data_IF_461387645890
#
_entry.id   IF_461387645890
#
_cell.length_a   1.000
_cell.length_b   1.000
_cell.length_c   1.000
_cell.angle_alpha   90.00
_cell.angle_beta   90.00
_cell.angle_gamma   90.00
#
_symmetry.space_group_name_H-M   'P 1'
#
loop_
_entity.id
_entity.type
_entity.pdbx_description
1 polymer ?
#
# COMPACT_ATOMS: atom_id res chain seq x y z
N UNK A 1 2.15 4.01 10.99
CA UNK A 1 0.86 3.78 9.93
C UNK A 1 0.32 2.50 10.38
N UNK A 2 -0.59 2.26 9.96
CA UNK A 2 -1.33 0.88 9.71
C UNK A 2 -2.12 0.01 8.61
N UNK A 3 -2.14 -1.19 8.02
CA UNK A 3 -2.99 -1.36 7.23
C UNK A 3 -4.75 -1.43 7.72
N UNK A 4 -5.56 -1.00 7.34
CA UNK A 4 -6.95 -0.80 7.97
C UNK A 4 -7.89 -1.93 7.82
N UNK A 5 -7.67 -2.83 6.94
CA UNK A 5 -8.78 -3.69 6.50
C UNK A 5 -7.57 -5.53 5.43
N UNK A 6 -8.17 -5.64 5.04
CA UNK A 6 -8.02 -6.93 4.33
C UNK A 6 -7.20 -8.11 5.34
N UNK A 7 -6.15 -8.86 4.97
CA UNK A 7 -5.21 -10.01 5.63
C UNK A 7 -4.39 -9.76 6.22
N UNK A 8 -4.18 -8.79 5.97
CA UNK A 8 -2.94 -7.34 6.88
C UNK A 8 -3.63 -6.55 7.92
N UNK A 9 -4.61 -6.79 8.12
CA UNK A 9 -4.95 -5.64 8.93
C UNK A 9 -4.51 -5.80 10.37
N UNK A 10 -4.36 -4.49 10.49
CA UNK A 10 -3.53 -4.09 12.12
C UNK A 10 -2.09 -4.20 12.20
N UNK A 11 -1.31 -4.60 10.81
CA UNK A 11 -0.12 -4.74 10.71
C UNK A 11 0.57 -3.33 10.76
N UNK A 12 1.81 -3.16 10.81
CA UNK A 12 2.37 -1.43 10.65
C UNK A 12 3.32 -1.47 9.39
N UNK A 13 2.97 -0.12 8.88
CA UNK A 13 3.50 0.22 7.74
C UNK A 13 4.39 1.13 8.68
N UNK A 14 5.99 1.07 7.84
CA UNK A 14 6.59 2.42 7.80
C UNK A 14 6.57 3.29 8.14
N UNK A 15 6.94 4.55 8.49
CA UNK A 15 6.41 5.77 8.21
C UNK A 15 7.73 6.21 8.08
N UNK A 16 7.15 7.44 7.09
CA UNK A 16 8.85 8.35 6.20
C UNK A 16 9.16 9.28 7.70
N UNK A 17 10.35 9.41 7.31
CA UNK A 17 11.35 10.10 8.09
C UNK A 17 11.47 11.31 8.03
N UNK A 18 11.37 11.95 9.74
CA UNK A 18 11.32 13.12 9.89
C UNK A 18 9.33 13.77 10.10
N UNK A 19 9.51 14.07 11.32
CA UNK A 19 8.07 14.84 11.84
C UNK A 19 7.76 15.74 10.69
N UNK A 20 6.61 16.10 10.35
CA UNK A 20 5.95 17.48 9.37
C UNK A 20 6.54 17.20 8.23
N UNK A 21 7.33 16.28 7.54
CA UNK A 21 8.12 16.82 6.06
C UNK A 21 7.03 16.58 5.53
N UNK A 22 5.70 15.09 5.82
CA UNK A 22 4.99 15.12 4.93
C UNK A 22 3.81 14.68 5.24
N UNK A 23 2.76 15.35 4.81
CA UNK A 23 1.06 14.89 5.49
C UNK A 23 0.52 13.62 4.77
N UNK A 24 0.43 13.35 6.02
CA UNK A 24 0.03 11.55 5.89
C UNK A 24 -1.42 11.54 5.20
N UNK A 25 -2.02 10.76 4.57
CA UNK A 25 -2.89 10.21 4.48
C UNK A 25 -4.00 9.43 5.69
N UNK A 26 -4.68 10.05 5.97
CA UNK A 26 -5.04 9.41 7.16
C UNK A 26 -5.96 7.79 7.38
N UNK A 27 -5.99 7.20 8.45
CA UNK A 27 -5.92 5.41 8.27
C UNK A 27 -7.98 6.15 7.70
N UNK A 28 -8.83 6.82 8.05
CA UNK A 28 -10.39 6.73 7.46
C UNK A 28 -10.27 7.22 6.25
N UNK A 29 -9.21 8.50 5.33
CA UNK A 29 -9.49 8.51 3.93
C UNK A 29 -9.01 7.22 3.58
N UNK A 30 -8.01 6.37 3.33
CA UNK A 30 -7.51 5.09 2.98
C UNK A 30 -8.49 4.37 2.97
N UNK A 31 -9.30 3.60 4.66
CA UNK A 31 -10.29 3.04 4.86
C UNK A 31 -11.49 3.34 3.51
N UNK A 32 -11.88 4.94 2.98
CA UNK A 32 -12.59 5.22 2.44
C UNK A 32 -12.42 4.93 1.20
N UNK A 33 -11.28 5.24 0.61
CA UNK A 33 -11.02 5.15 -1.30
C UNK A 33 -10.69 3.68 -1.13
N UNK A 34 -10.36 2.85 -0.39
CA UNK A 34 -9.72 1.48 -0.50
C UNK A 34 -11.49 0.70 -0.74
N UNK A 35 -12.35 1.37 0.50
CA UNK A 35 -13.94 0.65 0.59
C UNK A 35 -14.44 0.97 -0.89
N UNK A 36 -14.81 2.55 -1.09
CA UNK A 36 -15.04 2.56 -2.66
C UNK A 36 -14.24 2.09 -4.52
N UNK A 37 -13.11 1.61 -3.47
CA UNK A 37 -12.54 0.68 -4.90
C UNK A 37 -13.25 -0.54 -4.86
N UNK A 38 -13.14 -1.18 -3.79
CA UNK A 38 -13.98 -2.50 -3.36
C UNK A 38 -15.08 -2.64 -3.81
N UNK A 39 -16.17 -1.63 -3.55
CA UNK A 39 -17.50 -1.59 -3.97
C UNK A 39 -17.43 -1.50 -5.57
N UNK A 40 -17.02 -0.71 -6.23
CA UNK A 40 -16.70 -0.59 -7.43
C UNK A 40 -16.71 -1.77 -8.52
N UNK A 41 -15.92 -2.63 -7.90
CA UNK A 41 -15.23 -3.88 -8.15
C UNK A 41 -16.42 -5.23 -8.05
N UNK A 42 -17.30 -5.16 -7.37
CA UNK A 42 -17.88 -5.97 -6.81
C UNK A 42 -17.92 -6.71 -5.78
N UNK A 43 -17.09 -5.91 -4.76
CA UNK A 43 -16.49 -6.92 -3.45
C UNK A 43 -15.24 -7.37 -3.68
N UNK A 44 -14.78 -7.55 -5.14
CA UNK A 44 -13.64 -8.06 -5.55
C UNK A 44 -12.47 -7.51 -6.41
N UNK A 45 -11.03 -8.01 -5.82
CA UNK A 45 -9.75 -7.25 -6.11
C UNK A 45 -9.18 -8.29 -7.14
N UNK A 46 -9.57 -9.84 -6.69
CA UNK A 46 -8.49 -10.78 -7.17
C UNK A 46 -7.80 -11.17 -8.61
N UNK A 47 -8.72 -10.36 -9.78
CA UNK A 47 -7.86 -10.08 -10.82
C UNK A 47 -7.73 -8.48 -10.97
N UNK A 48 -7.48 -7.54 -9.89
CA UNK A 48 -7.48 -6.28 -9.66
C UNK A 48 -5.21 -6.44 -9.95
N UNK A 49 -4.69 -5.72 -10.94
CA UNK A 49 -3.61 -4.96 -10.38
C UNK A 49 -3.63 -3.41 -10.05
N UNK A 50 -2.69 -2.73 -8.93
CA UNK A 50 -2.96 -1.82 -8.99
C UNK A 50 -1.34 -0.83 -9.49
N UNK A 51 -1.22 0.59 -9.07
CA UNK A 51 -0.54 1.64 -9.56
C UNK A 51 -0.56 2.39 -8.13
N UNK A 52 0.38 2.35 -7.56
CA UNK A 52 0.16 3.27 -6.78
C UNK A 52 1.67 4.56 -6.99
N UNK A 53 1.43 5.50 -8.11
CA UNK A 53 2.38 6.59 -9.13
C UNK A 53 3.20 7.15 -8.18
N UNK A 54 2.67 7.45 -6.86
CA UNK A 54 3.24 8.35 -5.77
C UNK A 54 3.31 7.96 -4.44
N UNK A 55 3.92 6.27 -4.40
CA UNK A 55 3.89 5.36 -3.41
C UNK A 55 3.84 6.09 -1.93
N UNK A 56 5.16 6.94 -2.01
CA UNK A 56 5.10 7.26 -0.88
C UNK A 56 5.61 6.13 0.42
N UNK A 57 4.68 6.03 1.53
CA UNK A 57 5.09 5.15 2.77
C UNK A 57 4.24 4.21 1.99
N UNK A 58 3.70 3.24 0.79
CA UNK A 58 3.26 2.77 0.16
C UNK A 58 1.77 1.84 0.58
N UNK A 59 1.07 3.15 1.37
CA UNK A 59 0.29 2.32 2.15
C UNK A 59 -1.34 2.41 1.63
N UNK A 60 -1.42 3.20 0.40
CA UNK A 60 -2.74 2.85 -0.05
C UNK A 60 -2.25 1.54 -1.14
N UNK A 61 -1.03 1.42 -1.88
CA UNK A 61 -0.74 -0.31 -2.45
C UNK A 61 -0.83 -1.23 -1.56
N UNK A 62 -0.44 -1.69 -0.57
CA UNK A 62 -0.36 -2.17 0.76
C UNK A 62 -1.76 -2.65 0.96
N UNK A 63 -2.74 -1.49 1.31
CA UNK A 63 -4.10 -1.85 1.64
C UNK A 63 -5.00 -2.22 0.51
N UNK A 64 -4.94 -1.92 -0.58
CA UNK A 64 -5.07 -2.68 -1.99
C UNK A 64 -4.75 -4.18 -1.83
N UNK A 65 -3.41 -4.32 -2.09
CA UNK A 65 -2.98 -6.04 -1.75
C UNK A 65 -3.90 -7.04 -0.86
N UNK A 66 -3.55 -6.05 0.41
CA UNK A 66 -4.33 -6.71 1.71
C UNK A 66 -5.68 -7.15 1.45
N UNK A 67 -6.31 -6.58 0.62
CA UNK A 67 -7.78 -6.42 0.18
C UNK A 67 -8.02 -7.32 -1.42
N UNK A 68 -7.12 -8.04 -1.23
CA UNK A 68 -7.20 -9.16 -2.25
C UNK A 68 -6.66 -8.73 -4.36
N UNK A 69 -6.20 -7.53 -3.49
CA UNK A 69 -5.47 -7.17 -5.30
C UNK A 69 -4.78 -8.30 -5.51
N UNK A 70 -4.62 -8.32 -7.23
CA UNK A 70 -3.54 -9.67 -7.59
C UNK A 70 -1.94 -9.00 -7.53
N UNK A 71 -2.19 -7.97 -7.39
CA UNK A 71 -0.80 -6.85 -8.00
C UNK A 71 -0.56 -5.57 -7.95
N UNK A 72 0.80 -5.05 -7.02
CA UNK A 72 0.40 -3.58 -6.93
C UNK A 72 2.34 -3.40 -7.38
N UNK A 73 2.20 -2.69 -8.34
CA UNK A 73 3.19 -2.03 -8.68
C UNK A 73 3.44 -0.58 -7.91
N UNK A 74 4.83 -0.21 -7.10
CA UNK A 74 4.88 1.05 -6.28
C UNK A 74 5.86 1.99 -7.14
N UNK A 75 5.62 3.52 -7.71
CA UNK A 75 6.44 4.29 -8.22
C UNK A 75 6.74 4.89 -6.64
N UNK A 76 7.91 5.26 -6.67
CA UNK A 76 8.30 6.65 -5.90
C UNK A 76 9.27 7.21 -6.46
N UNK A 77 9.89 8.29 -6.52
CA UNK A 77 11.46 8.81 -7.12
C UNK A 77 12.44 8.69 -6.16
N UNK A 78 12.42 9.00 -5.00
CA UNK A 78 13.00 8.59 -3.75
C UNK A 78 13.20 7.26 -3.22
N UNK A 79 14.44 6.95 -3.68
CA UNK A 79 15.46 5.48 -2.91
C UNK A 79 15.17 5.29 -1.84
N UNK A 80 14.92 6.04 -0.89
CA UNK A 80 14.61 5.69 0.44
C UNK A 80 13.25 5.40 0.80
N UNK A 81 12.20 6.16 0.29
CA UNK A 81 11.74 5.65 -0.20
C UNK A 81 10.96 4.02 -0.54
N UNK A 82 11.61 3.99 -1.62
CA UNK A 82 11.42 2.73 -2.33
C UNK A 82 12.29 1.42 -1.10
N UNK A 83 12.79 1.41 -0.56
CA UNK A 83 13.75 0.74 0.66
C UNK A 83 12.84 0.53 1.29
N UNK A 84 12.08 1.67 2.08
CA UNK A 84 10.90 0.91 2.83
C UNK A 84 9.81 0.20 2.69
N UNK A 85 9.53 0.22 1.40
CA UNK A 85 8.63 -0.80 0.43
C UNK A 85 8.78 -1.40 0.46
N UNK A 86 9.92 -1.67 -0.13
CA UNK A 86 10.74 -3.41 0.23
C UNK A 86 10.65 -3.83 1.48
N UNK A 87 11.15 -3.08 2.38
CA UNK A 87 10.71 -3.74 4.29
C UNK A 87 9.64 -3.80 4.42
N UNK A 88 9.09 -2.66 4.31
CA UNK A 88 7.09 -3.46 4.38
C UNK A 88 6.77 -4.45 3.76
N UNK A 89 6.69 -4.42 2.21
CA UNK A 89 6.45 -5.81 1.94
C UNK A 89 7.33 -7.27 2.55
N UNK A 90 8.40 -7.32 2.80
CA UNK A 90 8.98 -7.93 3.23
C UNK A 90 8.28 -8.28 5.01
N UNK A 91 8.11 -7.12 5.48
CA UNK A 91 7.67 -7.29 6.83
C UNK A 91 6.30 -7.80 6.82
N UNK A 92 5.67 -7.92 5.96
CA UNK A 92 4.04 -8.13 5.53
C UNK A 92 4.27 -9.86 5.21
N UNK A 93 5.05 -10.14 4.32
CA UNK A 93 5.53 -11.25 3.72
C UNK A 93 4.67 -11.48 1.93
N UNK A 94 4.72 -10.40 1.13
CA UNK A 94 4.32 -10.29 0.20
C UNK A 94 5.27 -10.47 -0.70
N UNK A 95 4.76 -11.74 -1.76
CA UNK A 95 4.85 -12.36 -2.13
C UNK A 95 6.41 -11.74 -3.56
N UNK A 96 7.24 -11.73 -4.15
CA UNK A 96 7.99 -11.11 -5.11
C UNK A 96 7.38 -11.17 -6.39
N UNK A 97 6.74 -11.90 -6.05
CA UNK A 97 5.16 -12.02 -8.01
C UNK A 97 4.18 -11.59 -7.99
N UNK A 98 3.70 -10.70 -6.53
CA UNK A 98 2.65 -10.02 -6.33
C UNK A 98 3.17 -8.45 -6.23
N UNK A 99 4.10 -8.16 -6.31
CA UNK A 99 4.94 -7.00 -6.51
C UNK A 99 5.73 -6.36 -7.14
N UNK A 100 5.71 -4.87 -7.66
CA UNK A 100 7.42 -4.56 -8.36
C UNK A 100 7.10 -2.77 -7.81
N UNK A 101 8.66 -2.74 -7.19
CA UNK A 101 9.03 -1.34 -7.10
C UNK A 101 9.79 -0.39 -8.01
N UNK A 102 9.15 0.92 -8.48
CA UNK A 102 10.50 1.33 -9.50
C UNK A 102 10.31 2.59 -8.81
N UNK A 103 11.82 2.64 -8.89
CA UNK A 103 12.67 4.33 -8.47
C UNK A 103 13.40 4.20 -10.08
#
# INVERSE_FOLDING_TARGET
MRIVGGKWKGRAIEAPDGKGTTRPTTDRTREAIASSILASRGLDLSESRVLDAFAGSGAMGFELLSRGALYATFVDKDRKTCERIKRTAKSLGVATSEMSVIC
#
